data_IF_036455443031
#
_entry.id   IF_036455443031
#
_cell.length_a   1.000
_cell.length_b   1.000
_cell.length_c   1.000
_cell.angle_alpha   90.00
_cell.angle_beta   90.00
_cell.angle_gamma   90.00
#
_symmetry.space_group_name_H-M   'P 1'
#
loop_
_entity.id
_entity.type
_entity.pdbx_description
1 polymer ?
#
# COMPACT_ATOMS: atom_id res chain seq x y z
N UNK A 1 5.32 15.95 -45.84
CA UNK A 1 4.88 16.14 -44.42
C UNK A 1 5.86 15.85 -43.73
N UNK A 2 5.87 17.24 -43.40
CA UNK A 2 7.18 17.57 -41.89
C UNK A 2 6.54 16.60 -41.22
N UNK A 3 7.55 15.40 -40.37
CA UNK A 3 7.57 14.66 -39.20
C UNK A 3 7.55 15.50 -37.90
N UNK A 4 7.26 16.24 -37.63
CA UNK A 4 7.40 17.19 -36.62
C UNK A 4 6.87 16.23 -35.55
N UNK A 5 7.95 15.74 -34.74
CA UNK A 5 8.04 15.13 -33.45
C UNK A 5 7.15 15.50 -32.63
N UNK A 6 6.57 15.18 -31.76
CA UNK A 6 4.86 15.47 -30.74
C UNK A 6 6.17 17.00 -30.06
N UNK A 7 5.61 17.55 -29.65
CA UNK A 7 6.78 19.00 -28.60
C UNK A 7 6.84 18.27 -27.34
N UNK A 8 7.83 18.45 -26.82
CA UNK A 8 8.68 17.73 -25.83
C UNK A 8 7.21 18.30 -24.64
N UNK A 9 6.98 17.87 -23.71
CA UNK A 9 5.91 18.04 -22.98
C UNK A 9 6.56 18.72 -21.71
N UNK A 10 6.46 20.07 -21.17
CA UNK A 10 6.87 20.99 -20.39
C UNK A 10 6.15 20.71 -19.14
N UNK A 11 7.59 20.06 -18.37
CA UNK A 11 6.87 20.07 -16.64
C UNK A 11 7.01 21.33 -16.05
N UNK A 12 6.27 22.14 -15.74
CA UNK A 12 5.72 23.53 -15.12
C UNK A 12 5.59 22.59 -13.52
N UNK A 13 6.37 22.83 -12.55
CA UNK A 13 5.78 23.02 -11.03
C UNK A 13 4.66 23.66 -10.40
N UNK A 14 3.88 22.87 -10.44
CA UNK A 14 2.46 23.24 -10.16
C UNK A 14 2.63 23.59 -8.56
N UNK A 15 1.61 24.20 -7.59
CA UNK A 15 1.63 24.48 -6.37
C UNK A 15 1.00 22.83 -5.89
N UNK A 16 1.44 22.51 -4.88
CA UNK A 16 1.28 21.10 -3.84
C UNK A 16 1.68 20.16 -4.33
N UNK A 17 0.86 18.97 -4.09
CA UNK A 17 1.28 17.55 -5.38
C UNK A 17 0.42 17.29 -6.13
N UNK A 18 0.44 18.40 -7.14
CA UNK A 18 -0.69 18.17 -8.16
C UNK A 18 0.32 18.11 -9.46
N UNK A 19 1.58 18.46 -9.74
CA UNK A 19 2.46 18.26 -10.61
C UNK A 19 2.61 17.40 -11.95
N UNK A 20 2.23 16.15 -11.26
CA UNK A 20 2.25 14.70 -12.43
C UNK A 20 0.38 14.87 -12.84
N UNK A 21 -0.46 15.03 -12.62
CA UNK A 21 -1.34 15.02 -12.61
C UNK A 21 -1.84 16.70 -13.54
N UNK A 22 -1.57 17.59 -13.11
CA UNK A 22 -1.73 18.56 -14.42
C UNK A 22 -0.97 18.79 -15.56
N UNK A 23 0.50 17.70 -15.49
CA UNK A 23 1.11 17.10 -16.93
C UNK A 23 0.19 16.70 -17.95
N UNK A 24 -0.25 16.12 -16.73
CA UNK A 24 -1.08 15.07 -17.69
C UNK A 24 -2.12 15.23 -18.27
N UNK A 25 -3.24 15.70 -16.88
CA UNK A 25 -4.51 16.78 -17.88
C UNK A 25 -3.93 17.44 -19.04
N UNK A 26 -3.07 18.58 -18.78
CA UNK A 26 -2.64 19.37 -20.77
C UNK A 26 -2.39 18.49 -21.30
N UNK A 27 -1.66 17.13 -21.04
CA UNK A 27 -1.17 16.48 -22.33
C UNK A 27 -2.58 15.72 -22.74
N UNK A 28 -3.67 15.45 -22.27
CA UNK A 28 -4.25 14.79 -22.57
C UNK A 28 -4.92 13.47 -22.58
N UNK A 29 -4.28 13.11 -21.40
CA UNK A 29 -4.72 11.87 -20.76
C UNK A 29 -5.57 11.76 -19.17
N UNK A 30 -5.63 12.86 -19.14
CA UNK A 30 -6.99 12.66 -17.85
C UNK A 30 -8.31 12.10 -18.33
N UNK A 31 -9.57 11.91 -16.88
CA UNK A 31 -8.63 12.15 -15.55
C UNK A 31 -7.28 11.03 -15.29
N UNK A 32 -6.58 11.63 -13.94
CA UNK A 32 -6.04 10.75 -13.75
C UNK A 32 -6.48 10.42 -12.35
N UNK A 33 -5.71 8.48 -12.52
CA UNK A 33 -6.20 8.11 -11.10
C UNK A 33 -4.62 7.35 -10.20
N UNK A 34 -4.67 7.66 -9.00
CA UNK A 34 -3.64 7.49 -8.00
C UNK A 34 -4.54 6.38 -7.28
N UNK A 35 -3.63 5.70 -7.49
CA UNK A 35 -3.36 3.73 -6.56
C UNK A 35 -2.31 3.82 -5.63
N UNK A 36 -2.71 2.95 -4.33
CA UNK A 36 -1.88 3.12 -3.00
C UNK A 36 -2.36 1.81 -2.61
N UNK A 37 -1.73 1.01 -1.54
CA UNK A 37 -1.67 0.16 -0.91
C UNK A 37 -1.64 0.17 0.59
N UNK A 38 -2.18 -0.42 1.42
CA UNK A 38 -1.69 -0.94 3.01
C UNK A 38 -1.63 -2.15 3.25
N UNK A 39 -1.27 -2.40 4.22
CA UNK A 39 -1.24 -3.92 5.08
C UNK A 39 -0.44 -4.85 4.35
N UNK A 40 0.76 -4.55 3.50
CA UNK A 40 1.34 -5.42 2.18
C UNK A 40 2.25 -6.49 4.14
N UNK A 41 2.73 -5.59 5.10
CA UNK A 41 3.68 -6.04 5.73
C UNK A 41 3.42 -6.69 7.10
N UNK A 42 1.75 -6.13 6.87
CA UNK A 42 0.69 -6.98 8.33
C UNK A 42 0.64 -8.30 8.26
N UNK A 43 1.07 -9.45 9.35
CA UNK A 43 0.69 -10.43 9.13
C UNK A 43 -0.61 -11.32 9.51
N UNK A 44 -1.81 -10.56 9.50
CA UNK A 44 -2.94 -10.41 10.33
C UNK A 44 -4.11 -9.04 9.24
N UNK A 45 -4.94 -10.12 9.12
CA UNK A 45 -5.98 -8.83 8.14
C UNK A 45 -5.73 -8.81 7.24
N UNK A 46 -7.04 -7.89 6.18
CA UNK A 46 -6.61 -8.02 5.12
C UNK A 46 -5.24 -6.99 4.06
N UNK A 47 -5.32 -7.37 2.95
CA UNK A 47 -4.74 -6.06 2.19
C UNK A 47 -5.17 -5.21 1.51
N UNK A 48 -5.17 -4.09 1.67
CA UNK A 48 -6.66 -3.42 1.43
C UNK A 48 -6.02 -2.21 0.14
N UNK A 49 -6.35 -1.76 -0.95
CA UNK A 49 -6.14 -1.15 -1.87
C UNK A 49 -7.14 -0.24 -2.71
N UNK A 50 -6.33 0.91 -3.10
CA UNK A 50 -7.61 2.06 -2.98
C UNK A 50 -6.86 2.75 -4.43
N UNK A 51 -7.98 2.97 -5.54
CA UNK A 51 -7.80 3.70 -6.28
C UNK A 51 -8.75 5.15 -5.97
N UNK A 52 -8.13 6.54 -6.91
CA UNK A 52 -8.94 7.30 -6.35
C UNK A 52 -8.56 8.29 -7.55
N UNK A 53 -9.71 9.34 -8.26
CA UNK A 53 -9.34 10.15 -9.36
C UNK A 53 -9.98 11.68 -8.58
N UNK A 54 -8.76 12.32 -8.77
CA UNK A 54 -9.65 13.76 -8.30
C UNK A 54 -10.00 14.16 -9.10
N UNK A 55 -10.78 16.20 -9.10
CA UNK A 55 -10.48 16.66 -10.01
C UNK A 55 -9.59 17.23 -10.38
N UNK A 56 -9.18 17.73 -12.20
CA UNK A 56 -8.32 19.01 -11.59
C UNK A 56 -8.29 20.17 -11.24
N UNK A 57 -9.26 20.61 -10.90
CA UNK A 57 -8.70 21.86 -9.90
C UNK A 57 -8.24 21.45 -8.49
N UNK A 58 -7.94 22.44 -8.28
CA UNK A 58 -7.42 22.52 -6.54
C UNK A 58 -8.62 22.84 -5.73
N UNK A 59 -9.00 21.98 -4.46
CA UNK A 59 -9.90 22.19 -3.37
C UNK A 59 -8.84 22.20 -2.20
N UNK A 60 -9.04 23.81 -1.53
CA UNK A 60 -8.81 24.26 -0.44
C UNK A 60 -9.04 23.17 0.47
N UNK A 61 -9.50 22.60 0.93
CA UNK A 61 -10.44 21.66 1.58
C UNK A 61 -9.67 20.07 1.34
N UNK A 62 -9.02 19.88 0.58
CA UNK A 62 -7.48 19.03 0.50
C UNK A 62 -6.46 19.54 0.28
N UNK A 63 -6.13 20.82 0.93
CA UNK A 63 -4.60 20.90 0.65
C UNK A 63 -3.85 20.61 2.19
N UNK A 64 -5.03 19.80 2.84
CA UNK A 64 -3.83 19.11 3.62
C UNK A 64 -3.22 17.72 3.24
N UNK A 65 -3.94 16.96 2.26
CA UNK A 65 -2.99 16.15 1.19
C UNK A 65 -1.77 16.89 0.76
N UNK A 66 -1.48 17.68 0.92
CA UNK A 66 0.22 18.51 0.27
C UNK A 66 1.25 18.51 1.40
N UNK A 67 0.82 18.50 2.96
CA UNK A 67 1.66 18.33 3.51
C UNK A 67 2.08 17.65 4.00
N UNK A 68 2.54 16.38 2.81
CA UNK A 68 3.40 15.67 3.15
C UNK A 68 4.31 14.71 4.16
N UNK A 69 4.44 15.26 5.59
CA UNK A 69 4.91 14.90 6.56
C UNK A 69 3.92 14.10 7.11
N UNK A 70 3.98 12.96 7.04
CA UNK A 70 3.21 11.66 7.27
C UNK A 70 1.87 12.03 8.39
N UNK A 71 1.26 12.11 7.40
CA UNK A 71 -0.89 12.90 7.95
C UNK A 71 -0.58 11.77 9.26
N UNK A 72 -1.25 12.41 10.31
CA UNK A 72 -1.29 11.66 11.51
C UNK A 72 -2.51 11.26 11.22
N UNK A 73 -2.70 10.20 12.32
CA UNK A 73 -4.19 9.62 12.20
C UNK A 73 -5.30 10.60 12.14
N UNK A 74 -5.91 10.92 13.04
CA UNK A 74 -6.62 12.45 13.01
C UNK A 74 -6.93 13.25 11.71
N UNK A 75 -5.83 13.11 11.31
CA UNK A 75 -5.85 14.67 9.83
C UNK A 75 -5.90 13.40 8.99
N UNK A 76 -6.12 12.25 8.97
CA UNK A 76 -6.29 11.17 7.93
C UNK A 76 -7.97 10.57 8.08
N UNK A 77 -8.64 10.81 9.62
CA UNK A 77 -9.54 10.60 9.73
C UNK A 77 -10.52 11.68 9.35
N UNK A 78 -9.96 12.81 9.11
CA UNK A 78 -10.68 14.55 8.86
C UNK A 78 -10.75 14.30 7.29
N UNK A 79 -10.05 14.00 6.54
CA UNK A 79 -9.62 13.92 5.07
C UNK A 79 -10.28 12.79 4.37
N UNK A 80 -10.77 11.62 5.29
CA UNK A 80 -11.18 10.44 4.95
C UNK A 80 -12.73 10.81 3.79
N UNK A 81 -13.92 11.53 4.55
CA UNK A 81 -15.08 11.87 4.05
C UNK A 81 -15.11 13.22 3.28
N UNK A 82 -13.65 13.78 3.41
CA UNK A 82 -13.90 15.00 2.34
C UNK A 82 -13.42 14.39 0.54
N UNK A 83 -12.31 13.51 0.87
CA UNK A 83 -11.60 12.88 -0.45
C UNK A 83 -13.17 12.21 -0.96
N UNK A 84 -14.15 11.48 -0.07
CA UNK A 84 -15.12 10.73 -0.36
C UNK A 84 -15.81 11.62 -1.37
N UNK A 85 -16.23 12.75 -0.39
CA UNK A 85 -17.19 13.82 -1.17
C UNK A 85 -16.80 14.49 -2.39
N UNK A 86 -15.47 14.43 -2.63
CA UNK A 86 -14.94 15.59 -3.70
C UNK A 86 -14.24 14.77 -5.03
N UNK A 87 -14.27 13.39 -4.77
CA UNK A 87 -13.48 12.68 -5.41
C UNK A 87 -14.13 12.73 -6.96
N UNK A 88 -13.44 12.40 -7.63
CA UNK A 88 -14.73 12.57 -8.84
C UNK A 88 -14.84 10.93 -8.85
N UNK A 89 -14.00 10.14 -8.92
CA UNK A 89 -14.26 8.43 -8.29
C UNK A 89 -13.50 7.65 -7.56
N UNK A 90 -13.69 6.98 -6.64
CA UNK A 90 -12.87 6.06 -6.10
C UNK A 90 -13.79 4.92 -5.48
N UNK A 91 -12.35 4.25 -5.31
CA UNK A 91 -12.93 2.50 -5.04
C UNK A 91 -11.88 2.12 -4.06
N UNK A 92 -12.45 1.36 -3.24
CA UNK A 92 -11.25 0.56 -2.41
C UNK A 92 -11.65 -1.18 -2.03
N UNK A 93 -10.91 -1.77 -2.05
CA UNK A 93 -11.06 -3.25 -2.49
C UNK A 93 -10.00 -3.77 -1.06
N UNK A 94 -10.83 -4.85 -0.53
CA UNK A 94 -10.26 -5.37 0.44
C UNK A 94 -9.68 -7.07 0.26
N UNK A 95 -8.56 -7.49 0.39
CA UNK A 95 -8.41 -8.43 -0.14
C UNK A 95 -7.85 -9.80 0.97
N UNK A 96 -8.65 -10.79 1.32
CA UNK A 96 -9.51 -11.32 2.29
C UNK A 96 -7.06 -12.26 3.16
N UNK A 97 -6.93 -12.42 3.78
CA UNK A 97 -5.74 -13.22 4.47
C UNK A 97 -5.66 -14.37 3.46
N UNK A 98 -6.61 -15.29 3.43
CA UNK A 98 -6.67 -16.46 2.57
C UNK A 98 -6.18 -16.18 0.95
N UNK A 99 -7.23 -15.33 0.29
CA UNK A 99 -6.32 -15.09 -1.42
C UNK A 99 -5.32 -14.48 -0.77
N UNK A 100 -4.40 -13.28 -0.36
CA UNK A 100 -3.02 -13.40 -0.01
C UNK A 100 -2.05 -14.78 0.16
N UNK A 101 -2.53 -15.49 0.84
CA UNK A 101 -1.78 -16.68 1.16
C UNK A 101 -2.02 -17.42 -0.01
N UNK A 102 -2.79 -17.74 -0.82
CA UNK A 102 -2.74 -18.55 -2.25
C UNK A 102 -2.33 -17.76 -3.11
N UNK A 103 -2.01 -16.59 -3.32
CA UNK A 103 -1.42 -16.03 -4.53
C UNK A 103 -0.44 -15.82 -3.99
N UNK A 104 0.21 -15.10 -2.59
CA UNK A 104 1.43 -14.73 -2.23
C UNK A 104 0.86 -13.41 -2.82
N UNK A 105 1.73 -12.30 -1.48
CA UNK A 105 1.90 -10.87 -1.09
C UNK A 105 2.00 -9.49 -2.44
N UNK A 106 2.99 -10.18 -3.22
CA UNK A 106 3.30 -9.85 -4.20
C UNK A 106 1.98 -9.48 -5.58
N UNK A 107 1.68 -10.37 -5.47
CA UNK A 107 0.47 -10.75 -7.08
C UNK A 107 -0.10 -10.81 -6.00
N UNK A 108 -1.30 -10.43 -4.83
CA UNK A 108 -2.56 -9.75 -4.47
C UNK A 108 -2.68 -8.62 -4.46
N UNK A 109 -0.96 -7.78 -4.19
CA UNK A 109 -1.08 -6.30 -4.47
C UNK A 109 -1.70 -5.78 -5.82
N UNK A 110 -0.56 -6.65 -6.91
CA UNK A 110 -0.97 -5.81 -8.35
C UNK A 110 -2.28 -6.16 -8.51
N UNK A 111 -2.66 -7.56 -8.23
CA UNK A 111 -4.35 -7.88 -8.35
C UNK A 111 -5.04 -6.65 -7.73
N UNK A 112 -5.18 -6.35 -6.57
CA UNK A 112 -5.63 -5.49 -5.59
C UNK A 112 -5.83 -3.84 -6.68
N UNK A 113 -4.14 -3.16 -6.76
CA UNK A 113 -4.39 -2.62 -7.82
C UNK A 113 -4.83 -2.37 -9.06
N UNK A 114 -5.10 -3.73 -9.43
CA UNK A 114 -6.34 -3.64 -10.52
C UNK A 114 -7.41 -3.44 -10.47
N UNK A 115 -8.07 -3.92 -9.78
CA UNK A 115 -9.46 -4.43 -9.05
C UNK A 115 -9.71 -3.08 -8.58
N UNK A 116 -8.89 -2.29 -7.76
CA UNK A 116 -9.45 -0.83 -7.19
C UNK A 116 -9.54 -0.14 -8.68
N UNK A 117 -8.73 0.26 -9.51
CA UNK A 117 -8.53 0.83 -10.83
C UNK A 117 -9.67 0.43 -11.91
N UNK A 118 -10.70 -1.05 -12.02
CA UNK A 118 -11.71 -1.74 -12.37
C UNK A 118 -13.14 -0.75 -11.88
N UNK A 119 -12.78 -1.10 -10.47
CA UNK A 119 -14.19 -0.45 -10.16
C UNK A 119 -14.23 0.78 -9.52
N UNK A 120 -13.37 2.21 -9.84
CA UNK A 120 -13.64 3.17 -10.66
C UNK A 120 -14.86 3.56 -11.62
N UNK A 121 -15.98 4.64 -10.85
CA UNK A 121 -17.01 5.00 -11.74
C UNK A 121 -16.70 5.40 -13.18
N UNK A 122 -15.58 6.02 -13.22
CA UNK A 122 -15.04 6.58 -14.04
C UNK A 122 -13.99 5.96 -14.78
N UNK A 123 -13.07 5.68 -16.29
CA UNK A 123 -12.36 5.33 -16.37
C UNK A 123 -11.17 6.08 -16.58
N UNK A 124 -10.10 6.16 -16.16
CA UNK A 124 -8.72 7.51 -16.14
C UNK A 124 -8.05 6.96 -17.32
N UNK A 125 -8.15 8.20 -17.95
CA UNK A 125 -7.08 8.27 -19.02
C UNK A 125 -5.73 7.67 -18.94
N UNK A 126 -5.19 7.74 -17.21
CA UNK A 126 -3.81 7.25 -16.72
C UNK A 126 -3.68 7.08 -15.71
N UNK A 127 -2.86 6.25 -14.70
CA UNK A 127 -3.11 5.34 -13.49
C UNK A 127 -1.53 6.26 -12.92
N UNK A 128 -1.38 6.52 -11.95
CA UNK A 128 -0.51 6.58 -11.32
C UNK A 128 -0.61 5.44 -9.86
N UNK A 129 0.58 4.91 -9.93
CA UNK A 129 0.79 4.02 -9.06
C UNK A 129 1.88 4.21 -7.96
N UNK A 130 1.74 3.84 -6.39
CA UNK A 130 3.01 4.40 -5.44
C UNK A 130 3.81 2.66 -5.69
N UNK A 131 5.13 3.40 -5.56
CA UNK A 131 6.25 2.27 -5.51
C UNK A 131 6.27 1.09 -6.62
N UNK A 132 4.89 0.62 -7.32
CA UNK A 132 4.77 -0.93 -8.11
C UNK A 132 4.54 0.21 -9.45
N UNK A 133 4.82 -1.20 -10.21
CA UNK A 133 4.45 -1.09 -11.73
C UNK A 133 2.98 -2.51 -11.81
N UNK A 134 2.13 -1.86 -12.45
CA UNK A 134 0.69 -2.75 -12.75
C UNK A 134 0.90 -2.62 -13.70
N UNK A 135 1.27 -4.09 -14.00
CA UNK A 135 1.10 -4.77 -15.76
C UNK A 135 -0.65 -5.38 -16.21
N UNK A 136 -0.93 -5.15 -17.24
CA UNK A 136 -2.36 -5.24 -17.37
C UNK A 136 -3.95 -4.42 -16.99
N UNK A 137 -3.03 -3.15 -16.71
CA UNK A 137 -4.00 -2.02 -16.99
C UNK A 137 -4.11 -1.32 -18.43
N UNK A 138 -5.49 -1.67 -18.70
CA UNK A 138 -6.00 -1.30 -20.10
C UNK A 138 -5.63 0.14 -20.56
N UNK A 139 -4.98 1.28 -19.25
CA UNK A 139 -4.41 2.31 -19.86
C UNK A 139 -3.21 2.80 -19.01
N UNK A 140 -2.78 3.63 -19.52
CA UNK A 140 -1.13 3.83 -19.17
C UNK A 140 -0.89 3.84 -17.55
N UNK A 141 0.14 3.94 -17.35
CA UNK A 141 0.58 3.94 -15.92
C UNK A 141 2.15 3.86 -15.46
N UNK A 142 2.22 5.15 -14.76
CA UNK A 142 3.62 5.11 -14.31
C UNK A 142 3.63 4.77 -12.68
N UNK A 143 4.47 3.68 -12.04
CA UNK A 143 5.24 3.69 -10.79
C UNK A 143 5.67 5.16 -10.21
N UNK A 144 5.12 5.86 -9.56
CA UNK A 144 5.72 6.76 -8.89
C UNK A 144 6.10 6.22 -7.48
N UNK A 145 7.69 6.34 -7.14
CA UNK A 145 8.59 6.00 -5.84
C UNK A 145 7.54 7.20 -4.70
N UNK A 146 7.44 6.77 -3.58
CA UNK A 146 6.77 7.92 -2.63
C UNK A 146 5.49 8.82 -3.35
N UNK A 147 4.84 8.17 -4.10
CA UNK A 147 3.83 8.70 -4.80
C UNK A 147 3.25 9.47 -4.07
N UNK A 148 2.65 8.83 -2.69
CA UNK A 148 1.69 9.75 -1.83
C UNK A 148 2.59 11.31 -0.98
N UNK A 149 3.83 11.01 -1.50
CA UNK A 149 4.05 12.45 -1.09
C UNK A 149 4.73 13.32 -2.47
N UNK A 150 4.36 12.97 -3.63
CA UNK A 150 4.53 14.14 -4.98
C UNK A 150 3.41 14.17 -5.72
N UNK A 151 2.24 13.05 -5.54
CA UNK A 151 0.84 12.81 -6.46
C UNK A 151 -0.27 12.84 -5.19
N UNK A 152 -1.35 13.94 -5.68
CA UNK A 152 -2.26 13.91 -4.51
C UNK A 152 -3.37 13.20 -5.10
N UNK A 153 -3.44 12.48 -5.64
CA UNK A 153 -4.57 11.26 -6.13
C UNK A 153 -3.85 10.02 -5.32
N UNK A 154 -2.51 9.64 -5.20
CA UNK A 154 -2.16 8.73 -4.57
C UNK A 154 -2.76 8.77 -3.34
N UNK A 155 -1.36 10.49 -3.09
CA UNK A 155 -1.88 11.13 -1.54
C UNK A 155 -3.56 10.41 -0.90
N UNK A 156 -4.57 10.74 -1.61
CA UNK A 156 -5.81 10.31 -1.76
C UNK A 156 -6.09 8.87 -1.68
N UNK A 157 -5.63 8.47 -2.01
CA UNK A 157 -5.97 7.03 -2.46
C UNK A 157 -5.10 5.85 -1.12
N UNK A 158 -4.06 6.69 -0.53
CA UNK A 158 -3.20 5.87 0.40
C UNK A 158 -3.93 6.53 1.91
N UNK A 159 -4.77 7.43 1.83
CA UNK A 159 -5.59 7.84 3.20
C UNK A 159 -6.76 6.95 3.10
N UNK A 160 -7.51 6.68 1.93
CA UNK A 160 -8.77 5.66 1.61
C UNK A 160 -8.52 4.38 2.36
N UNK A 161 -7.11 3.88 1.64
CA UNK A 161 -6.71 2.56 2.12
C UNK A 161 -6.43 2.75 3.76
N UNK A 162 -5.62 3.28 4.13
CA UNK A 162 -5.50 3.49 5.66
C UNK A 162 -6.23 3.51 6.17
N UNK A 163 -7.58 4.32 6.41
CA UNK A 163 -8.47 4.79 6.97
C UNK A 163 -9.55 3.61 7.56
N UNK A 164 -9.99 2.79 6.04
CA UNK A 164 -10.89 1.64 5.83
C UNK A 164 -9.86 0.87 6.39
N UNK A 165 -9.13 0.27 5.87
CA UNK A 165 -8.31 -0.55 7.13
C UNK A 165 -7.90 -0.68 8.34
N UNK A 166 -7.64 0.44 8.64
CA UNK A 166 -7.70 0.29 10.28
C UNK A 166 -9.08 0.30 10.77
N UNK A 167 -9.94 0.57 10.42
CA UNK A 167 -11.28 1.00 11.09
C UNK A 167 -12.05 -0.60 11.18
N UNK A 168 -11.35 -1.37 9.61
CA UNK A 168 -11.45 -2.85 10.14
C UNK A 168 -10.94 -3.51 11.12
N UNK A 169 -9.53 -3.27 10.93
CA UNK A 169 -9.14 -3.75 12.02
C UNK A 169 -9.30 -3.20 13.75
N UNK A 170 -9.77 -2.37 14.07
CA UNK A 170 -10.42 -1.87 15.46
C UNK A 170 -11.58 -2.76 15.19
N UNK A 171 -12.76 -3.14 14.56
CA UNK A 171 -13.35 -3.44 14.47
C UNK A 171 -13.43 -5.17 14.74
N UNK A 172 -12.22 -5.58 14.22
CA UNK A 172 -11.65 -7.01 13.98
C UNK A 172 -11.02 -7.96 15.48
N UNK A 173 -10.89 -6.57 16.48
CA UNK A 173 -10.04 -6.84 17.35
C UNK A 173 -11.04 -7.46 18.86
N UNK A 174 -12.33 -7.18 18.70
CA UNK A 174 -13.68 -7.13 18.82
C UNK A 174 -13.99 -8.66 19.02
N UNK A 175 -13.73 -9.62 17.90
CA UNK A 175 -14.07 -10.59 17.14
C UNK A 175 -13.16 -11.09 17.69
N UNK A 176 -11.64 -11.17 17.68
CA UNK A 176 -10.58 -11.59 18.22
C UNK A 176 -9.88 -11.24 19.37
N UNK A 177 -10.44 -11.10 20.44
CA UNK A 177 -9.83 -10.42 22.09
C UNK A 177 -8.64 -11.03 21.90
N UNK A 178 -7.89 -10.46 22.91
CA UNK A 178 -6.49 -10.66 23.68
C UNK A 178 -5.01 -10.50 22.45
N UNK A 179 -5.60 -10.30 20.74
CA UNK A 179 -4.37 -10.45 19.75
C UNK A 179 -3.60 -8.82 19.79
N UNK A 180 -4.72 -7.93 19.98
CA UNK A 180 -4.25 -6.43 19.83
C UNK A 180 -4.65 -5.91 18.56
N UNK A 181 -5.69 -6.31 18.04
CA UNK A 181 -5.69 -5.56 16.33
C UNK A 181 -6.20 -4.39 16.39
N UNK A 182 -6.36 -3.94 17.20
CA UNK A 182 -6.95 -2.76 17.49
C UNK A 182 -5.70 -1.63 17.65
N UNK A 183 -4.79 -1.92 18.19
CA UNK A 183 -3.56 -1.01 18.15
C UNK A 183 -2.30 -1.29 17.04
N UNK A 184 -1.88 -2.44 17.05
CA UNK A 184 -0.99 -2.77 16.15
C UNK A 184 -1.62 -3.20 14.19
N UNK A 185 -2.89 -2.92 14.09
CA UNK A 185 -3.22 -3.44 12.54
C UNK A 185 -2.96 -4.29 12.11
N UNK A 186 -2.40 -5.29 13.01
CA UNK A 186 -2.19 -6.60 12.71
C UNK A 186 -0.44 -6.82 11.93
N UNK A 187 0.27 -5.76 12.10
CA UNK A 187 1.73 -5.61 11.94
C UNK A 187 2.72 -6.95 12.64
N UNK A 188 3.76 -7.03 12.36
CA UNK A 188 4.15 -8.00 13.41
C UNK A 188 5.26 -6.83 14.67
N UNK A 189 4.14 -6.64 15.52
CA UNK A 189 4.98 -6.13 16.68
C UNK A 189 5.62 -6.96 17.64
N UNK A 190 6.37 -6.95 18.62
CA UNK A 190 6.65 -7.69 19.72
C UNK A 190 5.24 -8.25 20.34
N UNK A 191 4.32 -7.02 21.07
CA UNK A 191 2.76 -7.52 21.29
C UNK A 191 1.96 -8.48 20.51
N UNK A 192 1.83 -8.46 19.47
CA UNK A 192 1.45 -9.36 18.60
C UNK A 192 2.10 -10.98 18.18
N UNK A 193 3.33 -10.97 18.43
CA UNK A 193 4.39 -11.60 18.86
C UNK A 193 3.92 -12.14 19.34
N UNK A 194 3.46 -11.79 20.72
CA UNK A 194 3.28 -12.63 21.97
C UNK A 194 2.17 -13.41 22.09
N UNK A 195 1.04 -12.26 21.62
CA UNK A 195 -0.09 -12.77 21.61
C UNK A 195 -0.20 -13.90 20.43
N UNK A 196 0.47 -13.83 19.32
CA UNK A 196 0.36 -14.70 18.50
C UNK A 196 0.96 -16.33 18.75
N UNK A 197 2.02 -16.56 19.85
CA UNK A 197 2.15 -17.67 20.48
C UNK A 197 1.18 -18.10 21.47
N UNK A 198 0.96 -17.11 22.65
CA UNK A 198 0.12 -17.58 22.88
C UNK A 198 -1.17 -18.01 22.72
N UNK A 199 -1.94 -17.16 22.07
CA UNK A 199 -3.72 -18.35 21.42
C UNK A 199 -3.39 -18.63 20.35
N UNK A 200 -2.16 -18.95 19.92
CA UNK A 200 -1.92 -19.59 18.33
C UNK A 200 -2.24 -18.44 17.20
N UNK A 201 -2.40 -18.81 15.91
CA UNK A 201 -3.11 -18.32 14.83
C UNK A 201 -4.53 -18.53 14.84
N UNK A 202 -5.07 -17.12 14.54
CA UNK A 202 -6.82 -17.19 13.90
C UNK A 202 -6.96 -17.42 12.81
N UNK A 203 -7.86 -17.04 11.81
CA UNK A 203 -8.71 -17.20 10.46
C UNK A 203 -7.91 -16.25 10.16
N UNK A 204 -7.39 -15.04 10.81
CA UNK A 204 -7.45 -13.71 9.91
C UNK A 204 -5.67 -13.11 10.17
N UNK A 205 -4.83 -14.67 10.21
CA UNK A 205 -3.24 -14.64 9.82
C UNK A 205 -3.15 -15.32 8.54
N UNK A 206 -2.38 -14.81 8.02
CA UNK A 206 -1.79 -15.33 6.60
C UNK A 206 -0.73 -16.30 6.68
N UNK A 207 -1.16 -17.45 6.83
CA UNK A 207 -0.45 -18.64 7.08
C UNK A 207 1.18 -18.48 6.51
N UNK A 208 0.88 -17.96 4.93
CA UNK A 208 2.07 -17.94 4.29
C UNK A 208 3.25 -16.93 4.98
N UNK A 209 2.82 -16.04 5.97
CA UNK A 209 3.89 -15.33 6.43
C UNK A 209 4.65 -16.19 7.59
N UNK A 210 6.33 -16.17 7.61
CA UNK A 210 6.90 -17.23 7.86
C UNK A 210 7.10 -17.00 9.55
N UNK A 211 6.84 -15.78 10.29
CA UNK A 211 6.04 -15.76 11.63
C UNK A 211 5.06 -16.51 12.62
N UNK A 212 3.62 -16.71 10.99
CA UNK A 212 2.49 -17.37 11.60
C UNK A 212 2.61 -18.45 11.20
N UNK A 213 3.60 -19.36 10.26
CA UNK A 213 3.76 -20.42 9.89
C UNK A 213 4.58 -21.18 10.81
N UNK A 214 5.61 -20.42 11.70
CA UNK A 214 6.47 -21.16 12.90
C UNK A 214 5.66 -21.53 14.08
N UNK A 215 4.71 -20.56 14.44
CA UNK A 215 3.87 -21.06 14.67
C UNK A 215 2.90 -22.02 15.11
N UNK A 216 2.09 -21.62 13.82
CA UNK A 216 1.47 -23.06 13.42
C UNK A 216 1.84 -24.78 12.74
N UNK A 217 2.95 -24.55 13.20
CA UNK A 217 3.67 -25.92 12.70
C UNK A 217 3.73 -26.51 13.86
N UNK A 218 4.15 -26.04 15.34
CA UNK A 218 4.61 -25.87 16.34
C UNK A 218 6.28 -26.13 16.13
N UNK A 219 7.23 -25.56 15.28
CA UNK A 219 8.37 -25.54 15.27
C UNK A 219 8.99 -24.20 16.25
N UNK A 220 8.33 -24.93 17.18
CA UNK A 220 9.20 -23.86 18.15
C UNK A 220 11.01 -23.50 17.90
N UNK A 221 11.22 -22.71 18.03
CA UNK A 221 12.55 -21.87 17.56
C UNK A 221 13.98 -23.03 17.79
N UNK A 222 14.67 -23.99 17.33
CA UNK A 222 15.91 -24.08 16.67
C UNK A 222 15.88 -22.52 16.18
N UNK A 223 17.03 -22.05 17.44
CA UNK A 223 18.15 -20.93 17.27
C UNK A 223 18.78 -21.74 16.43
N UNK A 224 18.84 -21.20 15.08
CA UNK A 224 20.07 -21.39 14.22
C UNK A 224 21.57 -21.19 15.09
N UNK A 225 22.18 -22.59 15.83
CA UNK A 225 23.14 -22.30 16.55
C UNK A 225 24.18 -20.93 15.72
N UNK A 226 24.37 -20.20 16.22
CA UNK A 226 26.00 -19.77 16.08
C UNK A 226 26.53 -20.43 15.68
N UNK A 227 26.89 -20.19 13.81
CA UNK A 227 28.21 -20.58 13.24
C UNK A 227 29.27 -20.01 14.06
N UNK A 228 30.31 -20.71 15.16
CA UNK A 228 31.20 -20.03 15.10
C UNK A 228 32.41 -20.43 14.36
N UNK A 229 32.94 -19.51 13.48
CA UNK A 229 34.22 -19.49 12.73
C UNK A 229 34.90 -20.40 13.47
N UNK A 230 35.61 -21.72 12.26
CA UNK A 230 36.56 -22.36 12.66
C UNK A 230 38.22 -21.62 12.96
N UNK A 231 38.44 -22.27 14.02
CA UNK A 231 39.18 -21.85 14.53
C UNK A 231 40.89 -21.65 12.89
N UNK A 232 41.61 -20.76 12.77
CA UNK A 232 42.43 -20.38 11.86
C UNK A 232 43.61 -21.82 12.27
N UNK A 233 43.64 -22.34 10.81
CA UNK A 233 44.97 -23.54 10.58
C UNK A 233 46.00 -22.90 10.86
N UNK A 234 46.75 -23.86 11.55
CA UNK A 234 48.20 -23.53 11.86
C UNK A 234 48.95 -23.63 10.73
N UNK A 235 49.73 -22.96 10.66
CA UNK A 235 51.04 -22.87 9.37
C UNK A 235 51.75 -23.98 9.61
N UNK A 236 51.58 -24.87 8.83
CA UNK A 236 52.10 -25.94 8.69
C UNK A 236 53.38 -25.59 7.76
N UNK A 237 54.35 -25.78 8.42
CA UNK A 237 56.06 -25.47 7.83
C UNK A 237 56.41 -25.48 6.20
N UNK A 238 57.09 -24.71 5.69
CA UNK A 238 57.71 -25.51 4.42
C UNK A 238 58.98 -26.21 4.37
N UNK A 239 59.16 -26.99 3.78
CA UNK A 239 60.09 -27.79 3.67
C UNK A 239 61.27 -26.62 2.73
#
# INVERSE_FOLDING_TARGET
MATTWPPRTVIRKSSGLRTLESALYRSGLGPVAGVDEVGRGACAGPLVVAACVLGPSRLESLAALDDSKKLTEKARERLFPLIRRYALAYHVVFIPPEEVDRRGVHVANIEGMRRAVAGLSVRPGYVLSDGFRVPGLPMPSLPVIGGDAVAACIAAASVLAKVSRDRLMVAMDADHPGYGFADHKGYSTPAHSTALTELGPCAQHRYSFINVRRVATGSGARVVAECKPDPPAEPGGCR
#
